data_IF_798255935226
#
_entry.id   IF_798255935226
#
_cell.length_a   1.000
_cell.length_b   1.000
_cell.length_c   1.000
_cell.angle_alpha   90.00
_cell.angle_beta   90.00
_cell.angle_gamma   90.00
#
_symmetry.space_group_name_H-M   'P 1'
#
loop_
_entity.id
_entity.type
_entity.pdbx_description
1 polymer ?
#
# COMPACT_ATOMS: atom_id res chain seq x y z
N UNK A 1 -10.68 47.60 -46.08
CA UNK A 1 -10.53 46.34 -44.26
C UNK A 1 -10.38 44.68 -45.18
N UNK A 2 -9.59 44.01 -45.14
CA UNK A 2 -9.68 42.40 -45.07
C UNK A 2 -9.70 41.90 -44.08
N UNK A 3 -10.51 41.15 -43.87
CA UNK A 3 -10.36 39.82 -42.39
C UNK A 3 -9.54 39.19 -42.81
N UNK A 4 -8.48 38.58 -42.00
CA UNK A 4 -7.84 37.91 -42.12
C UNK A 4 -8.09 36.65 -40.94
N UNK A 5 -8.66 35.42 -41.55
CA UNK A 5 -8.66 34.44 -40.82
C UNK A 5 -7.60 33.28 -40.35
N UNK A 6 -7.61 33.46 -39.38
CA UNK A 6 -6.49 32.87 -38.31
C UNK A 6 -6.57 31.30 -38.61
N UNK A 7 -6.17 30.36 -39.12
CA UNK A 7 -6.14 28.85 -38.93
C UNK A 7 -5.34 28.49 -37.79
N UNK A 8 -6.83 28.34 -36.86
CA UNK A 8 -6.38 27.29 -35.55
C UNK A 8 -5.66 25.92 -35.98
N UNK A 9 -4.28 25.59 -35.81
CA UNK A 9 -3.64 24.22 -36.00
C UNK A 9 -3.01 23.90 -34.88
N UNK A 10 -5.05 22.59 -34.59
CA UNK A 10 -5.52 21.73 -33.30
C UNK A 10 -3.58 20.61 -33.77
N UNK A 11 -2.77 20.70 -33.17
CA UNK A 11 -1.88 19.70 -32.84
C UNK A 11 -2.34 18.86 -32.09
N UNK A 12 -3.06 17.34 -33.04
CA UNK A 12 -3.46 16.53 -31.99
C UNK A 12 -2.16 15.86 -31.99
N UNK A 13 -1.52 15.49 -30.68
CA UNK A 13 -0.47 14.87 -30.33
C UNK A 13 -1.09 13.36 -30.61
N UNK A 14 -1.09 12.90 -31.42
CA UNK A 14 -1.52 11.29 -31.32
C UNK A 14 -0.41 11.04 -30.92
N UNK A 15 -0.15 10.69 -29.95
CA UNK A 15 0.52 9.85 -29.28
C UNK A 15 0.32 8.42 -29.90
N UNK A 16 1.30 7.79 -31.00
CA UNK A 16 1.06 6.43 -31.44
C UNK A 16 1.20 5.64 -30.59
N UNK A 17 0.31 4.84 -29.88
CA UNK A 17 0.63 3.66 -28.98
C UNK A 17 1.43 2.69 -29.31
N UNK A 18 2.98 2.78 -28.86
CA UNK A 18 4.23 1.94 -29.70
C UNK A 18 3.13 0.42 -29.00
N UNK A 19 2.24 -0.19 -30.49
CA UNK A 19 2.17 -1.75 -29.98
C UNK A 19 3.64 -2.47 -30.16
N UNK A 20 4.29 -2.46 -28.75
CA UNK A 20 4.96 -3.46 -28.51
C UNK A 20 4.75 -4.41 -28.94
N UNK A 21 5.36 -5.82 -29.80
CA UNK A 21 5.06 -7.29 -30.18
C UNK A 21 5.49 -7.46 -28.80
N UNK A 22 4.92 -7.61 -28.01
CA UNK A 22 5.56 -8.37 -26.63
C UNK A 22 4.55 -9.53 -26.75
N UNK A 23 5.03 -11.07 -26.58
CA UNK A 23 4.26 -12.25 -26.01
C UNK A 23 4.03 -11.84 -24.72
N UNK A 24 2.96 -12.82 -24.72
CA UNK A 24 2.08 -13.04 -23.20
C UNK A 24 1.86 -14.08 -23.57
N UNK A 25 2.56 -14.63 -22.00
CA UNK A 25 2.75 -15.98 -21.86
C UNK A 25 1.96 -16.70 -20.50
N UNK A 26 1.18 -17.63 -20.42
CA UNK A 26 0.45 -17.90 -19.32
C UNK A 26 1.17 -19.43 -19.10
N UNK A 27 1.64 -19.36 -17.75
CA UNK A 27 2.08 -20.67 -17.20
C UNK A 27 3.44 -21.27 -18.21
N UNK A 28 4.13 -20.32 -18.99
CA UNK A 28 4.64 -20.75 -19.88
C UNK A 28 4.66 -20.82 -21.20
N UNK A 29 3.02 -21.26 -21.52
CA UNK A 29 2.53 -21.49 -22.43
C UNK A 29 2.67 -20.15 -23.60
N UNK A 30 2.80 -19.62 -24.43
CA UNK A 30 2.08 -18.69 -25.31
C UNK A 30 1.03 -18.47 -25.65
N UNK A 31 0.18 -17.06 -25.31
CA UNK A 31 -1.07 -16.38 -25.63
C UNK A 31 -0.73 -16.06 -26.51
N UNK A 32 -1.93 -15.78 -27.76
CA UNK A 32 -2.28 -14.83 -28.90
C UNK A 32 -2.86 -13.78 -28.21
N UNK A 33 -2.31 -12.91 -27.46
CA UNK A 33 -3.06 -12.10 -27.01
C UNK A 33 -2.64 -10.33 -27.52
N UNK A 34 -3.32 -9.57 -27.95
CA UNK A 34 -3.20 -8.28 -28.26
C UNK A 34 -3.29 -7.60 -27.29
N UNK A 35 -1.80 -7.08 -26.94
CA UNK A 35 -1.70 -5.92 -25.26
C UNK A 35 -0.94 -4.31 -26.41
N UNK A 36 -1.24 -3.64 -25.17
CA UNK A 36 -0.36 -2.01 -25.21
C UNK A 36 -0.12 -2.00 -24.22
N UNK A 37 1.57 -1.22 -24.23
CA UNK A 37 1.88 -0.69 -23.17
C UNK A 37 1.79 0.86 -23.03
N UNK A 38 0.96 1.19 -22.27
CA UNK A 38 0.99 2.48 -21.89
C UNK A 38 1.40 2.95 -20.58
N UNK A 39 2.57 3.90 -20.02
CA UNK A 39 3.05 4.49 -19.26
C UNK A 39 3.45 3.21 -17.89
N UNK A 40 4.37 2.33 -18.75
CA UNK A 40 4.46 1.09 -18.28
C UNK A 40 3.53 0.10 -17.18
N UNK A 41 2.12 0.71 -17.82
CA UNK A 41 1.51 -1.01 -17.90
C UNK A 41 0.41 -1.26 -19.03
N UNK A 42 0.69 -2.60 -19.05
CA UNK A 42 -0.04 -3.59 -19.86
C UNK A 42 -1.20 -3.97 -20.18
N UNK A 43 -1.98 -2.97 -21.40
CA UNK A 43 -3.18 -3.50 -21.17
C UNK A 43 -3.50 -4.07 -22.11
N UNK A 44 -4.68 -5.07 -21.72
CA UNK A 44 -5.33 -5.78 -22.96
C UNK A 44 -6.94 -5.80 -23.30
N UNK A 45 -7.40 -5.78 -24.28
CA UNK A 45 -8.61 -5.91 -24.48
C UNK A 45 -9.72 -6.87 -24.13
N UNK A 46 -11.02 -6.18 -23.36
CA UNK A 46 -11.87 -6.47 -22.84
C UNK A 46 -12.19 -8.23 -22.89
N UNK A 47 -12.62 -8.17 -24.36
CA UNK A 47 -12.58 -9.45 -24.89
C UNK A 47 -11.57 -10.57 -24.76
N UNK A 48 -10.16 -10.45 -25.25
CA UNK A 48 -8.95 -10.82 -24.80
C UNK A 48 -9.11 -11.11 -23.40
N UNK A 49 -9.05 -10.42 -21.92
CA UNK A 49 -9.62 -10.44 -20.79
C UNK A 49 -10.06 -11.84 -20.62
N UNK A 50 -11.47 -11.73 -21.02
CA UNK A 50 -12.49 -12.92 -20.83
C UNK A 50 -12.15 -13.83 -21.70
N UNK A 51 -11.42 -14.11 -23.37
CA UNK A 51 -11.49 -15.12 -23.48
C UNK A 51 -9.80 -15.90 -22.82
N UNK A 52 -9.06 -15.30 -22.75
CA UNK A 52 -7.89 -16.00 -21.99
C UNK A 52 -7.84 -16.08 -20.65
N UNK A 53 -7.80 -14.68 -20.09
CA UNK A 53 -7.77 -15.07 -18.16
C UNK A 53 -9.60 -15.18 -17.45
N UNK A 54 -10.31 -15.35 -18.51
CA UNK A 54 -11.74 -15.71 -17.68
C UNK A 54 -12.49 -14.85 -17.06
N UNK A 55 -11.90 -13.25 -17.11
CA UNK A 55 -12.09 -12.21 -16.97
C UNK A 55 -13.42 -12.05 -16.48
N UNK A 56 -14.19 -11.32 -15.23
CA UNK A 56 -15.49 -10.94 -15.37
C UNK A 56 -15.80 -9.47 -14.79
N UNK A 57 -16.13 -8.99 -16.25
CA UNK A 57 -16.27 -7.15 -16.00
C UNK A 57 -17.18 -6.81 -14.98
N UNK A 58 -17.34 -5.48 -14.20
CA UNK A 58 -18.17 -5.18 -14.10
C UNK A 58 -19.56 -4.74 -14.67
N UNK A 59 -20.30 -4.86 -14.16
CA UNK A 59 -21.82 -4.82 -14.92
C UNK A 59 -21.69 -3.59 -16.19
N UNK A 60 -21.27 -2.41 -15.91
CA UNK A 60 -21.03 -1.16 -17.01
C UNK A 60 -20.13 -1.02 -17.69
N UNK A 61 -18.97 -1.79 -18.25
CA UNK A 61 -17.97 -1.84 -19.13
C UNK A 61 -18.12 -2.40 -20.29
N UNK A 62 -18.34 -1.10 -21.27
CA UNK A 62 -18.36 -1.56 -22.71
C UNK A 62 -17.52 -2.36 -23.16
N UNK A 63 -17.62 -3.23 -24.39
CA UNK A 63 -17.23 -4.37 -25.02
C UNK A 63 -15.65 -4.10 -25.44
N UNK A 64 -16.14 -2.62 -25.81
CA UNK A 64 -14.30 -2.04 -26.76
C UNK A 64 -13.71 -1.42 -25.63
N UNK A 65 -13.61 -1.85 -23.81
CA UNK A 65 -12.77 -0.87 -23.49
C UNK A 65 -10.73 -1.71 -23.02
N UNK A 66 -9.94 -1.33 -23.25
CA UNK A 66 -8.74 -1.74 -22.75
C UNK A 66 -8.25 -2.09 -21.03
N UNK A 67 -8.25 -2.69 -20.68
CA UNK A 67 -8.13 -2.86 -19.54
C UNK A 67 -6.34 -3.58 -18.93
N UNK A 68 -6.40 -2.99 -17.75
CA UNK A 68 -4.90 -3.60 -17.38
C UNK A 68 -4.91 -4.76 -17.60
N UNK A 69 -4.09 -5.45 -17.83
CA UNK A 69 -3.91 -7.16 -17.65
C UNK A 69 -3.94 -7.56 -16.66
N UNK A 70 -3.19 -6.62 -15.29
CA UNK A 70 -2.81 -7.17 -13.71
C UNK A 70 -4.23 -7.44 -13.51
N UNK A 71 -5.39 -6.32 -13.73
CA UNK A 71 -6.70 -6.75 -13.37
C UNK A 71 -7.72 -7.60 -13.39
N UNK A 72 -7.53 -8.25 -15.03
CA UNK A 72 -7.53 -9.48 -14.93
C UNK A 72 -7.13 -10.70 -14.61
N UNK A 73 -5.67 -10.98 -14.72
CA UNK A 73 -4.65 -11.85 -14.10
C UNK A 73 -4.94 -11.92 -12.60
N UNK A 74 -4.86 -10.76 -11.51
CA UNK A 74 -5.79 -11.30 -10.04
C UNK A 74 -6.56 -11.72 -10.01
N UNK A 75 -7.24 -11.69 -10.73
CA UNK A 75 -8.93 -12.07 -10.53
C UNK A 75 -9.09 -13.52 -10.33
N UNK A 76 -8.25 -14.08 -11.61
CA UNK A 76 -8.06 -15.63 -11.45
C UNK A 76 -6.42 -16.45 -10.64
N UNK A 77 -5.84 -15.49 -9.76
CA UNK A 77 -4.85 -15.61 -9.08
C UNK A 77 -3.53 -16.11 -10.06
N UNK A 78 -3.59 -15.09 -11.19
CA UNK A 78 -1.89 -14.90 -12.05
C UNK A 78 -1.13 -13.89 -11.36
N UNK A 79 -0.21 -14.49 -11.45
CA UNK A 79 1.02 -12.94 -10.97
C UNK A 79 1.56 -12.44 -11.72
N UNK A 80 1.47 -11.25 -12.66
CA UNK A 80 2.00 -10.46 -13.66
C UNK A 80 3.50 -9.83 -13.81
N UNK A 81 4.41 -11.16 -14.30
CA UNK A 81 5.81 -10.67 -14.44
C UNK A 81 6.12 -10.04 -15.81
N UNK A 82 6.81 -9.11 -15.86
CA UNK A 82 7.49 -8.83 -17.46
C UNK A 82 8.89 -8.67 -17.51
N UNK A 83 9.89 -8.73 -18.41
CA UNK A 83 10.76 -8.31 -18.87
C UNK A 83 10.56 -6.99 -20.06
N UNK A 84 12.06 -6.90 -20.49
CA UNK A 84 11.57 -5.51 -21.73
C UNK A 84 10.87 -6.41 -22.99
N UNK A 85 10.53 -7.53 -23.32
CA UNK A 85 9.79 -7.87 -24.69
C UNK A 85 8.49 -8.03 -24.24
N UNK A 86 8.35 -8.86 -22.88
CA UNK A 86 7.43 -9.91 -22.80
C UNK A 86 6.63 -9.53 -21.50
N UNK A 87 5.29 -10.65 -21.41
CA UNK A 87 4.79 -10.60 -20.64
C UNK A 87 4.38 -12.17 -20.31
N UNK A 88 4.69 -12.22 -18.75
CA UNK A 88 4.50 -13.97 -18.20
C UNK A 88 2.95 -13.78 -17.20
N UNK A 89 2.77 -14.49 -17.05
CA UNK A 89 1.20 -14.70 -16.73
C UNK A 89 1.31 -16.12 -15.44
N UNK A 90 1.83 -16.16 -14.54
CA UNK A 90 2.23 -17.41 -13.98
C UNK A 90 1.72 -17.48 -12.17
N UNK A 91 0.64 -18.61 -12.36
CA UNK A 91 0.56 -18.87 -10.68
C UNK A 91 1.24 -19.23 -9.69
N UNK A 92 2.79 -19.65 -10.03
CA UNK A 92 3.58 -19.48 -9.46
C UNK A 92 3.85 -18.19 -8.39
N UNK A 93 4.05 -17.71 -7.32
CA UNK A 93 4.70 -16.78 -6.36
C UNK A 93 5.67 -16.07 -6.86
N UNK A 94 6.05 -15.60 -7.66
CA UNK A 94 7.18 -14.63 -7.79
C UNK A 94 8.05 -14.33 -6.57
N UNK A 95 9.42 -14.23 -6.32
CA UNK A 95 9.77 -13.53 -5.08
C UNK A 95 9.12 -11.75 -4.72
N UNK A 96 8.81 -11.34 -5.80
CA UNK A 96 8.33 -9.67 -5.54
C UNK A 96 6.93 -10.44 -6.41
N UNK A 97 6.09 -9.29 -5.55
CA UNK A 97 4.52 -8.72 -6.65
C UNK A 97 4.48 -7.45 -6.05
N UNK A 98 3.33 -7.18 -6.95
CA UNK A 98 2.22 -6.29 -6.16
C UNK A 98 1.24 -6.79 -6.60
N UNK A 99 -0.11 -6.96 -5.15
CA UNK A 99 -1.66 -7.51 -5.31
C UNK A 99 -2.31 -6.21 -4.80
N UNK A 100 -3.62 -5.86 -5.28
CA UNK A 100 -4.80 -5.41 -5.00
C UNK A 100 -5.17 -6.20 -3.94
N UNK A 101 -5.53 -5.35 -2.58
CA UNK A 101 -5.53 -6.27 -1.49
C UNK A 101 -7.29 -5.72 -0.94
N UNK A 102 -7.74 -5.00 -1.66
CA UNK A 102 -9.47 -4.11 -1.42
C UNK A 102 -9.17 -2.82 -1.79
N UNK A 103 -10.00 -2.21 -1.43
CA UNK A 103 -10.27 -0.51 -1.95
C UNK A 103 -10.64 0.52 -0.53
N UNK A 104 -10.20 1.60 -0.86
CA UNK A 104 -10.53 2.49 -0.21
C UNK A 104 -12.11 2.83 -0.20
N UNK A 105 -12.33 3.77 0.54
CA UNK A 105 -14.16 4.09 0.47
C UNK A 105 -14.33 4.98 -0.73
N UNK A 106 -13.68 5.45 -1.70
CA UNK A 106 -13.39 5.97 -2.63
C UNK A 106 -13.34 4.95 -4.07
N UNK A 107 -13.39 3.66 -3.85
CA UNK A 107 -13.06 2.85 -4.30
C UNK A 107 -11.40 2.86 -4.87
N UNK A 108 -10.15 3.33 -4.53
CA UNK A 108 -9.54 3.71 -4.48
C UNK A 108 -8.23 1.91 -4.68
N UNK A 109 -7.39 1.61 -5.89
CA UNK A 109 -6.98 -0.25 -4.85
C UNK A 109 -6.14 0.14 -3.68
N UNK A 110 -6.22 0.03 -2.68
CA UNK A 110 -5.31 -0.92 -1.79
C UNK A 110 -4.40 -1.94 -2.22
N UNK A 111 -2.77 -1.71 -2.70
CA UNK A 111 -2.25 -2.41 -2.68
C UNK A 111 -1.22 -3.36 -1.95
N UNK A 112 -0.76 -4.41 -1.64
CA UNK A 112 0.12 -4.51 -0.78
C UNK A 112 1.41 -5.33 -1.98
N UNK A 113 2.98 -5.02 -1.45
CA UNK A 113 3.76 -5.57 -2.18
C UNK A 113 4.51 -6.80 -1.68
N UNK A 114 4.61 -8.12 -1.64
CA UNK A 114 5.18 -9.09 -1.14
C UNK A 114 6.41 -9.13 -1.59
N UNK A 115 7.12 -9.66 -0.91
CA UNK A 115 8.66 -10.14 -1.07
C UNK A 115 8.89 -11.20 -0.01
N UNK A 116 8.85 -12.02 -1.05
CA UNK A 116 9.06 -13.68 -0.35
C UNK A 116 10.05 -14.18 -1.19
N UNK A 117 11.37 -14.32 -0.27
CA UNK A 117 11.98 -15.03 -0.43
C UNK A 117 11.79 -17.14 -0.64
N UNK A 118 12.76 -17.92 -1.47
CA UNK A 118 12.66 -19.10 -1.57
C UNK A 118 11.77 -19.85 -0.30
N UNK A 119 12.52 -20.06 0.80
CA UNK A 119 12.31 -20.04 2.29
C UNK A 119 12.06 -19.10 2.90
N UNK A 120 10.87 -19.26 3.74
CA UNK A 120 11.38 -18.19 5.42
C UNK A 120 10.57 -18.64 5.90
N UNK A 121 11.00 -18.28 7.39
CA UNK A 121 10.54 -18.64 8.52
C UNK A 121 9.71 -17.70 9.59
N UNK A 122 9.66 -16.49 8.86
CA UNK A 122 9.32 -15.33 9.43
C UNK A 122 8.86 -14.96 8.63
N UNK A 123 7.68 -13.96 8.16
CA UNK A 123 6.41 -13.19 7.95
C UNK A 123 6.38 -11.64 8.78
N UNK A 124 7.06 -10.76 8.14
CA UNK A 124 7.09 -9.24 8.40
C UNK A 124 6.10 -7.93 7.56
N UNK A 125 4.93 -7.72 8.19
CA UNK A 125 3.44 -7.14 7.52
C UNK A 125 3.82 -5.54 8.61
N UNK A 126 4.44 -4.39 7.02
CA UNK A 126 4.49 -3.25 7.39
C UNK A 126 3.48 -1.94 6.66
N UNK A 127 3.25 -1.49 7.91
CA UNK A 127 1.83 -0.44 7.17
C UNK A 127 2.20 1.00 7.09
N UNK A 128 1.92 1.91 6.30
CA UNK A 128 2.52 2.95 5.86
C UNK A 128 0.90 3.82 5.66
N UNK A 129 1.23 5.57 5.83
CA UNK A 129 0.05 6.27 5.34
C UNK A 129 -1.33 6.23 6.37
N UNK A 130 -1.48 5.49 7.32
CA UNK A 130 -2.86 5.21 7.64
C UNK A 130 -3.90 6.64 7.99
N UNK A 131 -2.77 7.75 8.37
CA UNK A 131 -3.36 8.61 8.01
C UNK A 131 -2.65 9.77 7.00
N UNK A 132 -3.10 10.46 5.52
CA UNK A 132 -2.78 11.44 5.03
C UNK A 132 -2.14 12.73 5.30
N UNK A 133 -2.36 12.93 6.67
CA UNK A 133 -2.19 14.12 7.46
C UNK A 133 -1.72 13.94 8.59
N UNK A 134 -0.31 13.52 9.03
CA UNK A 134 0.13 13.40 10.05
C UNK A 134 0.69 14.80 11.14
N UNK A 135 -0.06 15.77 10.13
CA UNK A 135 0.12 17.07 11.59
C UNK A 135 1.61 18.09 11.40
N UNK A 136 2.37 17.74 10.79
CA UNK A 136 3.61 18.52 10.16
C UNK A 136 3.00 19.71 8.95
N UNK A 137 2.50 19.14 7.91
CA UNK A 137 2.10 20.27 6.77
C UNK A 137 1.19 19.45 5.79
N UNK A 138 0.86 20.29 4.99
CA UNK A 138 -0.56 20.01 3.63
C UNK A 138 0.11 18.29 3.47
N UNK A 139 -0.71 17.43 3.76
CA UNK A 139 -0.55 15.65 2.79
C UNK A 139 0.75 15.15 2.94
N UNK A 140 1.57 15.67 4.31
CA UNK A 140 2.58 15.14 4.75
C UNK A 140 2.77 13.14 4.72
N UNK A 141 1.49 12.78 4.48
CA UNK A 141 1.20 11.87 4.95
C UNK A 141 2.33 10.55 3.44
N UNK A 142 2.23 11.51 2.74
CA UNK A 142 2.77 10.94 1.11
C UNK A 142 4.57 10.51 1.82
N UNK A 143 5.26 11.28 2.87
CA UNK A 143 6.27 10.75 2.57
C UNK A 143 6.35 9.54 3.49
N UNK A 144 5.53 9.13 3.94
CA UNK A 144 5.45 7.67 4.58
C UNK A 144 4.90 6.91 3.55
N UNK A 145 4.40 7.24 2.48
CA UNK A 145 4.00 6.56 1.49
C UNK A 145 5.43 6.09 0.04
N UNK A 146 6.38 7.17 0.28
CA UNK A 146 7.78 7.54 -0.51
C UNK A 146 8.82 6.62 -0.27
N UNK A 147 8.78 6.58 1.30
CA UNK A 147 9.32 5.73 2.44
C UNK A 147 9.44 4.38 1.90
N UNK A 148 8.10 3.88 1.84
CA UNK A 148 7.76 2.94 1.46
C UNK A 148 8.33 2.48 0.47
N UNK A 149 7.81 2.80 -0.71
CA UNK A 149 8.10 2.53 -1.88
C UNK A 149 9.75 2.32 -2.20
N UNK A 150 10.34 2.89 -0.96
CA UNK A 150 12.38 3.27 -1.42
C UNK A 150 12.35 1.81 -0.19
N UNK A 151 12.27 1.58 0.51
CA UNK A 151 12.26 0.26 1.37
C UNK A 151 11.91 -1.09 0.52
N UNK A 152 10.65 -1.03 -0.35
CA UNK A 152 10.48 -2.04 -1.58
C UNK A 152 11.25 -1.98 -2.66
N UNK A 153 11.64 -0.89 -2.86
CA UNK A 153 13.14 -0.75 -4.02
C UNK A 153 14.33 -1.48 -3.56
N UNK A 154 14.52 -1.16 -2.60
CA UNK A 154 16.06 -1.31 -2.02
C UNK A 154 15.84 -3.26 -1.66
N UNK A 155 14.92 -3.73 -0.93
CA UNK A 155 14.87 -5.25 -1.30
C UNK A 155 14.55 -5.40 -2.32
N UNK A 156 13.68 -4.82 -3.09
CA UNK A 156 13.71 -5.32 -4.62
C UNK A 156 15.45 -5.40 -5.43
N UNK A 157 15.82 -4.74 -5.09
CA UNK A 157 17.36 -4.46 -5.97
C UNK A 157 18.72 -5.71 -4.90
N UNK A 158 17.59 -5.85 -4.12
CA UNK A 158 18.98 -6.98 -2.78
C UNK A 158 17.92 -8.39 -2.45
N UNK A 159 17.78 -8.91 -3.37
CA UNK A 159 16.50 -9.79 -2.33
C UNK A 159 17.21 -10.48 -1.49
N UNK A 160 18.49 -10.63 -1.27
CA UNK A 160 19.26 -11.74 -0.32
C UNK A 160 19.15 -11.06 0.42
N UNK A 161 18.96 -9.89 1.00
CA UNK A 161 19.50 -9.60 2.29
C UNK A 161 17.75 -9.85 3.02
N UNK A 162 16.94 -10.32 2.33
CA UNK A 162 15.21 -10.53 3.14
C UNK A 162 16.00 -12.01 3.68
N UNK A 163 17.26 -13.03 3.49
CA UNK A 163 17.26 -14.13 4.06
C UNK A 163 15.73 -14.89 4.12
N UNK A 164 15.31 -15.29 5.63
CA UNK A 164 14.45 -16.53 5.81
C UNK A 164 13.38 -15.44 5.89
N UNK A 165 12.97 -14.31 5.69
CA UNK A 165 11.86 -13.21 5.44
C UNK A 165 11.22 -12.90 4.98
N UNK A 166 10.03 -12.90 4.99
CA UNK A 166 8.80 -12.45 3.84
C UNK A 166 8.45 -11.36 4.45
N UNK A 167 8.64 -10.58 3.78
CA UNK A 167 8.01 -8.55 3.62
C UNK A 167 6.65 -8.45 2.96
N UNK A 168 6.26 -8.06 3.54
CA UNK A 168 4.80 -7.83 2.94
C UNK A 168 4.79 -5.96 3.32
N UNK A 169 4.64 -5.28 2.61
CA UNK A 169 4.48 -4.10 2.27
C UNK A 169 3.21 -3.26 1.73
N UNK A 170 2.13 -2.50 2.73
CA UNK A 170 1.54 -1.53 2.31
C UNK A 170 1.41 -0.69 2.40
N UNK A 171 2.16 0.63 1.00
CA UNK A 171 2.42 1.58 1.25
C UNK A 171 1.69 2.44 1.47
N UNK A 172 0.49 2.14 1.55
CA UNK A 172 -0.05 3.45 1.62
C UNK A 172 -1.44 3.00 1.67
N UNK A 173 -2.29 3.23 3.11
CA UNK A 173 -3.42 2.70 3.50
C UNK A 173 -4.66 3.21 3.47
N UNK A 174 -4.19 4.67 3.39
CA UNK A 174 -5.40 5.48 3.41
C UNK A 174 -5.21 6.30 1.92
N UNK A 175 -5.17 6.02 0.91
CA UNK A 175 -5.29 6.60 -0.41
C UNK A 175 -6.32 7.94 -0.59
N UNK A 176 -7.32 7.95 -0.40
CA UNK A 176 -8.25 8.64 -0.45
C UNK A 176 -7.61 9.81 0.53
N UNK A 177 -7.02 9.71 1.40
CA UNK A 177 -6.81 10.88 2.54
C UNK A 177 -5.34 11.62 1.93
N UNK A 178 -4.30 10.90 1.65
CA UNK A 178 -3.12 11.25 0.71
C UNK A 178 -3.88 12.26 -0.54
N UNK A 179 -4.31 11.51 -1.58
CA UNK A 179 -4.41 12.33 -3.18
C UNK A 179 -5.95 13.23 -2.88
N UNK A 180 -6.75 13.30 -2.19
CA UNK A 180 -7.52 14.11 -1.90
C UNK A 180 -7.90 14.75 -0.73
N UNK A 181 -7.46 14.08 0.10
CA UNK A 181 -7.83 14.68 2.10
C UNK A 181 -7.50 16.22 1.87
N UNK A 182 -8.20 17.13 2.92
CA UNK A 182 -7.82 18.78 2.91
C UNK A 182 -7.91 18.90 4.71
N UNK A 183 -7.50 18.12 5.03
CA UNK A 183 -7.91 18.44 6.83
C UNK A 183 -7.01 17.52 7.64
N UNK A 184 -5.83 17.92 8.36
CA UNK A 184 -5.34 16.95 9.52
C UNK A 184 -6.34 16.56 10.68
N UNK A 185 -8.21 17.40 11.03
CA UNK A 185 -8.61 17.49 11.87
C UNK A 185 -10.29 16.77 10.73
N UNK A 186 -10.20 15.58 10.15
CA UNK A 186 -11.37 15.21 9.23
C UNK A 186 -10.23 14.50 8.02
N UNK A 187 -11.48 14.30 6.95
CA UNK A 187 -11.07 13.88 5.79
C UNK A 187 -9.10 14.57 5.35
N UNK A 188 -8.64 13.35 5.38
CA UNK A 188 -7.13 13.44 5.57
C UNK A 188 -6.02 12.93 6.57
N UNK A 189 -6.67 13.09 7.95
CA UNK A 189 -6.08 12.12 8.39
C UNK A 189 -7.42 10.99 8.85
N UNK A 190 -8.55 11.50 8.70
CA UNK A 190 -9.17 10.06 8.83
C UNK A 190 -9.09 10.07 6.75
N UNK A 191 -10.08 8.73 7.27
CA UNK A 191 -10.30 8.19 5.52
C UNK A 191 -11.48 9.48 4.80
N UNK A 192 -12.08 8.97 3.59
CA UNK A 192 -13.06 9.79 3.11
C UNK A 192 -14.19 9.87 3.65
N UNK A 193 -14.85 8.69 4.57
CA UNK A 193 -15.90 8.68 5.34
C UNK A 193 -15.70 9.74 6.58
N UNK A 194 -14.80 10.19 6.68
CA UNK A 194 -14.31 11.17 8.04
C UNK A 194 -14.07 10.08 9.47
N UNK A 195 -13.84 8.54 8.93
CA UNK A 195 -13.39 7.76 10.26
C UNK A 195 -11.80 7.39 10.05
N UNK A 196 -11.64 8.15 11.74
CA UNK A 196 -10.33 7.72 11.89
C UNK A 196 -10.04 6.42 12.07
N UNK A 197 -8.88 5.73 10.76
CA UNK A 197 -8.82 4.29 10.69
C UNK A 197 -7.84 3.36 11.68
N UNK A 198 -7.23 4.61 12.34
CA UNK A 198 -6.39 4.52 13.51
C UNK A 198 -7.20 4.80 14.83
N UNK A 199 -8.25 4.69 14.99
CA UNK A 199 -9.56 4.41 16.03
C UNK A 199 -10.68 3.40 15.83
N UNK A 200 -10.37 2.88 14.84
CA UNK A 200 -11.39 1.72 14.28
C UNK A 200 -11.34 0.07 14.33
N UNK A 201 -10.67 -0.25 14.79
CA UNK A 201 -9.75 -1.49 15.31
C UNK A 201 -10.49 -1.77 16.80
N UNK A 202 -11.04 -2.97 16.98
CA UNK A 202 -11.59 -3.50 17.99
C UNK A 202 -10.78 -3.89 19.24
N UNK A 203 -9.57 -3.30 19.02
CA UNK A 203 -8.98 -2.89 20.16
C UNK A 203 -9.26 -2.15 21.14
N UNK A 204 -9.66 -2.26 22.15
CA UNK A 204 -10.28 -0.70 24.05
C UNK A 204 -11.20 -0.01 23.03
N UNK A 205 -11.78 -0.19 22.13
CA UNK A 205 -13.11 0.40 20.90
C UNK A 205 -13.90 1.32 21.64
N UNK A 206 -13.80 2.43 21.69
CA UNK A 206 -15.27 3.07 21.83
C UNK A 206 -15.45 4.62 20.89
N UNK A 207 -16.72 4.62 21.40
CA UNK A 207 -17.57 5.56 20.29
C UNK A 207 -16.75 6.84 20.64
N UNK A 208 -16.27 7.33 19.12
CA UNK A 208 -15.63 8.79 19.23
C UNK A 208 -16.40 10.38 18.23
N UNK A 209 -16.85 11.35 18.72
CA UNK A 209 -17.26 11.95 17.62
C UNK A 209 -17.20 13.24 17.45
N UNK A 210 -15.60 13.22 17.53
CA UNK A 210 -15.10 14.86 17.40
C UNK A 210 -14.64 14.38 15.70
N UNK A 211 -14.26 15.40 14.86
CA UNK A 211 -13.82 15.64 13.63
C UNK A 211 -12.58 14.40 13.89
N UNK A 212 -11.58 14.88 14.12
CA UNK A 212 -10.32 14.09 14.10
C UNK A 212 -9.85 12.38 14.44
N UNK A 213 -10.76 12.21 15.39
CA UNK A 213 -9.91 10.91 15.93
C UNK A 213 -11.64 9.60 15.84
N UNK A 214 -12.65 10.43 14.93
CA UNK A 214 -14.16 10.24 14.55
C UNK A 214 -13.95 8.28 14.60
N UNK A 215 -14.82 7.47 15.08
CA UNK A 215 -15.20 6.05 15.01
C UNK A 215 -16.23 5.69 14.20
N UNK A 216 -16.48 5.23 13.73
CA UNK A 216 -17.88 3.95 13.25
C UNK A 216 -19.02 3.88 14.26
N UNK A 217 -19.88 3.24 13.64
CA UNK A 217 -20.81 2.73 15.00
C UNK A 217 -20.33 1.21 15.29
N UNK A 218 -19.05 0.83 14.97
CA UNK A 218 -18.72 -0.40 15.31
C UNK A 218 -17.43 -0.25 15.09
N UNK A 219 -16.68 -1.47 15.56
CA UNK A 219 -15.43 -1.22 14.66
C UNK A 219 -15.18 -2.20 13.51
N UNK A 220 -14.09 -1.74 12.42
CA UNK A 220 -14.10 -1.50 11.19
C UNK A 220 -15.15 -1.43 10.40
N UNK A 221 -15.85 -0.14 10.96
CA UNK A 221 -16.33 0.27 9.89
C UNK A 221 -15.77 1.08 8.53
N UNK A 222 -14.30 1.87 8.40
CA UNK A 222 -14.06 1.98 7.30
C UNK A 222 -12.94 0.71 6.35
N UNK A 223 -13.82 0.38 5.26
CA UNK A 223 -12.79 -0.20 4.14
C UNK A 223 -11.37 -0.60 4.50
N UNK A 224 -10.60 0.51 4.94
CA UNK A 224 -9.44 0.39 5.06
C UNK A 224 -8.85 -0.44 6.19
N UNK A 225 -9.68 -0.37 7.49
CA UNK A 225 -10.05 -0.77 8.53
C UNK A 225 -9.72 -2.15 8.25
N UNK A 226 -10.98 -2.55 7.35
CA UNK A 226 -11.07 -4.20 7.17
C UNK A 226 -10.24 -4.96 6.02
N UNK A 227 -9.51 -3.90 5.19
CA UNK A 227 -8.28 -4.60 4.56
C UNK A 227 -7.10 -4.87 5.27
N UNK A 228 -6.62 -3.95 6.24
CA UNK A 228 -5.78 -4.03 7.26
C UNK A 228 -6.51 -5.44 8.26
N UNK A 229 -7.12 -5.49 8.72
CA UNK A 229 -7.68 -6.93 9.49
C UNK A 229 -7.78 -8.02 8.65
N UNK A 230 -8.06 -8.21 7.16
CA UNK A 230 -8.26 -9.22 6.58
C UNK A 230 -6.86 -9.93 6.22
N UNK A 231 -6.04 -8.83 5.98
CA UNK A 231 -4.41 -9.16 5.99
C UNK A 231 -3.60 -9.75 6.70
N UNK A 232 -3.93 -8.95 8.04
CA UNK A 232 -3.18 -9.87 9.28
C UNK A 232 -4.00 -11.42 9.43
N UNK A 233 -5.32 -11.34 8.96
CA UNK A 233 -6.06 -12.75 9.72
C UNK A 233 -5.55 -14.00 8.55
N UNK A 234 -5.32 -13.34 7.22
CA UNK A 234 -4.93 -14.25 6.06
C UNK A 234 -3.92 -14.41 5.94
N UNK A 235 -2.73 -13.86 6.06
CA UNK A 235 -1.09 -14.16 6.05
C UNK A 235 -0.71 -14.51 7.31
N UNK A 236 -1.17 -14.31 8.79
CA UNK A 236 -0.93 -14.77 9.90
C UNK A 236 0.80 -14.28 10.10
N UNK A 237 0.91 -12.72 9.92
CA UNK A 237 2.83 -12.23 10.43
C UNK A 237 2.53 -12.58 11.88
N UNK A 238 4.24 -12.81 11.89
CA UNK A 238 4.90 -12.69 13.09
C UNK A 238 4.96 -11.45 14.10
N UNK A 239 5.45 -10.73 12.74
CA UNK A 239 5.76 -8.98 13.07
C UNK A 239 4.50 -7.98 12.43
N UNK A 240 4.24 -7.08 13.25
CA UNK A 240 3.15 -6.40 12.38
C UNK A 240 3.57 -4.58 12.66
N UNK A 241 4.13 -3.64 11.59
CA UNK A 241 4.59 -2.43 12.14
C UNK A 241 3.70 -1.79 10.83
N UNK A 242 3.51 -0.65 11.79
CA UNK A 242 3.04 0.59 11.19
C UNK A 242 3.07 1.87 11.71
N UNK A 243 3.87 2.80 10.52
CA UNK A 243 4.37 4.19 10.35
C UNK A 243 3.34 5.13 10.36
N UNK A 244 3.73 5.69 11.17
CA UNK A 244 3.15 7.33 11.10
C UNK A 244 4.13 8.33 11.19
N UNK A 245 3.71 9.76 11.30
CA UNK A 245 4.41 11.11 12.44
C UNK A 245 3.76 11.57 12.87
N UNK A 246 3.96 12.36 13.05
CA UNK A 246 5.62 13.08 13.78
C UNK A 246 6.37 13.02 15.17
N UNK A 247 5.57 11.88 15.67
CA UNK A 247 5.46 12.55 17.45
C UNK A 247 6.68 11.77 17.97
N UNK A 248 7.42 11.47 17.43
CA UNK A 248 9.10 11.29 17.56
C UNK A 248 9.05 9.91 19.44
N UNK A 249 8.65 9.04 18.56
CA UNK A 249 7.77 7.50 19.60
C UNK A 249 7.94 6.32 18.99
N UNK A 250 8.12 5.34 19.63
CA UNK A 250 7.44 3.74 19.51
C UNK A 250 6.24 3.33 20.39
N UNK A 251 5.51 2.85 20.20
CA UNK A 251 4.40 1.98 20.63
C UNK A 251 4.48 0.60 20.84
N UNK A 252 4.84 0.09 21.30
CA UNK A 252 4.45 -1.44 21.69
C UNK A 252 4.73 -2.18 22.83
N UNK A 253 3.92 -2.59 22.77
CA UNK A 253 4.28 -4.05 24.29
C UNK A 253 5.54 -4.58 24.59
N UNK A 254 6.20 -5.39 23.04
CA UNK A 254 7.51 -5.72 22.64
C UNK A 254 8.55 -4.56 22.80
N UNK A 255 9.02 -4.78 24.08
CA UNK A 255 10.39 -4.24 24.44
C UNK A 255 11.57 -4.28 23.47
N UNK A 256 11.65 -5.50 22.81
CA UNK A 256 12.97 -5.97 21.93
C UNK A 256 12.31 -5.06 20.40
N UNK A 257 11.27 -5.26 20.16
CA UNK A 257 10.87 -4.98 18.70
C UNK A 257 10.82 -3.30 19.22
N UNK A 258 10.41 -2.83 20.21
CA UNK A 258 10.39 -1.00 20.36
C UNK A 258 12.06 -0.68 20.60
N UNK A 259 12.84 -1.57 20.98
CA UNK A 259 14.25 -1.03 21.30
C UNK A 259 15.35 -0.86 19.63
N UNK A 260 14.85 -2.16 18.90
CA UNK A 260 15.51 -1.92 17.56
C UNK A 260 14.62 -0.53 16.80
N UNK A 261 13.31 -0.50 16.70
CA UNK A 261 13.18 0.63 16.17
C UNK A 261 13.34 2.18 16.56
N UNK A 262 13.64 2.01 17.97
CA UNK A 262 14.12 3.41 18.78
C UNK A 262 15.19 3.75 18.15
N UNK A 263 16.19 2.74 18.63
CA UNK A 263 17.67 3.22 18.21
C UNK A 263 17.86 3.20 17.29
N UNK A 264 17.43 2.79 15.93
CA UNK A 264 17.76 2.50 14.64
C UNK A 264 17.26 4.49 13.95
N UNK A 265 16.17 4.73 14.35
CA UNK A 265 15.26 6.07 13.93
C UNK A 265 15.76 7.20 14.72
N UNK A 266 16.52 6.85 16.14
CA UNK A 266 16.54 8.19 17.12
C UNK A 266 15.29 8.23 17.66
N UNK A 267 14.12 7.94 18.19
CA UNK A 267 13.36 8.53 18.72
C UNK A 267 13.23 8.36 20.01
N UNK A 268 11.86 9.18 20.52
CA UNK A 268 11.84 9.59 21.99
C UNK A 268 10.84 8.17 22.82
N UNK A 269 10.87 8.64 23.96
CA UNK A 269 9.86 7.68 24.67
C UNK A 269 8.19 7.90 24.00
N UNK A 270 7.72 6.96 24.21
CA UNK A 270 6.42 7.18 24.09
C UNK A 270 5.46 8.00 24.66
N UNK A 271 4.20 8.22 23.48
CA UNK A 271 3.54 9.48 24.76
C UNK A 271 1.98 8.81 25.63
N UNK A 272 2.21 9.68 26.57
CA UNK A 272 0.56 8.79 27.38
C UNK A 272 -0.78 8.70 26.62
N UNK A 273 -1.68 8.04 26.89
CA UNK A 273 -2.72 8.81 26.23
C UNK A 273 -3.50 9.78 26.53
N UNK A 274 -4.37 10.23 25.33
CA UNK A 274 -4.62 11.83 25.63
C UNK A 274 -5.66 11.39 26.71
N UNK A 275 -6.42 12.65 27.45
CA UNK A 275 -7.01 12.47 28.67
C UNK A 275 -8.68 12.16 27.93
N UNK A 276 -9.20 11.15 29.00
CA UNK A 276 -10.39 10.68 28.41
C UNK A 276 -10.15 9.41 27.23
N UNK A 277 -8.99 8.71 26.79
CA UNK A 277 -8.71 7.56 26.13
C UNK A 277 -7.68 6.63 27.31
N UNK A 278 -8.56 5.01 26.57
CA UNK A 278 -7.50 3.80 26.62
C UNK A 278 -5.78 4.21 26.18
N UNK A 279 -5.04 3.79 26.78
CA UNK A 279 -4.16 3.18 25.90
C UNK A 279 -4.03 2.76 24.53
N UNK A 280 -3.53 3.18 23.62
CA UNK A 280 -3.72 2.32 22.16
C UNK A 280 -5.10 2.29 21.66
N UNK A 281 -6.26 2.54 22.19
CA UNK A 281 -8.03 3.23 21.72
C UNK A 281 -7.84 2.67 20.20
N UNK A 282 -8.55 1.98 20.45
CA UNK A 282 -8.84 1.86 18.48
C UNK A 282 -7.61 1.68 17.35
N UNK A 283 -6.54 1.78 18.26
CA UNK A 283 -5.48 1.70 17.42
C UNK A 283 -4.77 0.28 16.40
N UNK A 284 -4.54 0.30 15.43
CA UNK A 284 -4.18 -1.29 14.56
C UNK A 284 -3.01 -1.73 15.36
N UNK A 285 -2.23 -1.03 15.64
CA UNK A 285 -0.80 -2.24 16.67
C UNK A 285 -1.66 -2.72 17.45
N UNK A 286 -2.53 -2.26 18.49
CA UNK A 286 -3.21 -2.50 19.39
C UNK A 286 -4.21 -3.47 19.36
N UNK A 287 -4.59 -3.81 18.06
CA UNK A 287 -5.27 -4.77 17.73
C UNK A 287 -4.44 -6.07 17.51
N UNK A 288 -3.77 -5.87 16.49
CA UNK A 288 -2.66 -6.57 15.77
C UNK A 288 -1.52 -7.05 17.17
N UNK A 289 -1.67 -6.87 17.79
CA UNK A 289 -0.65 -7.35 19.24
C UNK A 289 -1.06 -8.81 19.92
N UNK A 290 -2.88 -8.76 19.09
CA UNK A 290 -3.11 -10.26 19.78
C UNK A 290 -2.90 -11.52 18.80
N UNK A 291 -2.83 -11.50 17.57
CA UNK A 291 -1.93 -12.03 16.82
C UNK A 291 -0.35 -11.94 16.06
N UNK A 292 0.40 -11.14 16.75
CA UNK A 292 1.59 -10.78 16.14
C UNK A 292 2.60 -9.97 16.81
N UNK A 293 3.96 -9.62 17.40
CA UNK A 293 4.59 -8.81 17.74
C UNK A 293 4.16 -7.58 17.22
N UNK A 294 4.14 -6.95 17.50
CA UNK A 294 3.32 -5.36 16.85
C UNK A 294 3.92 -4.19 17.59
N UNK A 295 4.76 -3.19 16.72
CA UNK A 295 4.68 -1.59 16.95
C UNK A 295 3.94 -0.53 16.06
N UNK A 296 3.96 0.64 16.87
CA UNK A 296 3.18 1.50 16.10
C UNK A 296 4.77 2.51 15.98
N UNK A 297 5.12 3.12 14.88
CA UNK A 297 6.22 3.96 15.12
C UNK A 297 6.42 5.31 14.50
N UNK A 298 6.04 6.10 15.46
CA UNK A 298 6.15 7.73 14.69
C UNK A 298 7.30 8.40 14.75
N UNK A 299 7.64 8.49 13.49
CA UNK A 299 8.88 9.12 13.15
C UNK A 299 9.24 10.19 13.57
N UNK A 300 10.09 10.85 13.66
CA UNK A 300 10.91 12.09 14.08
C UNK A 300 11.24 13.18 12.77
N UNK A 301 10.54 14.31 12.56
CA UNK A 301 10.40 14.81 11.35
C UNK A 301 11.81 15.43 10.76
N UNK A 302 12.04 14.39 9.78
CA UNK A 302 13.41 14.71 8.85
C UNK A 302 13.24 15.06 7.99
N UNK A 303 14.40 14.56 7.07
CA UNK A 303 14.57 14.70 6.05
C UNK A 303 14.10 13.51 5.20
N UNK A 304 13.22 13.71 4.27
CA UNK A 304 12.88 12.18 3.76
C UNK A 304 13.86 11.01 3.24
N UNK A 305 15.12 11.01 2.91
CA UNK A 305 16.07 10.75 2.84
C UNK A 305 16.80 9.87 3.72
N UNK A 306 16.94 10.45 4.65
CA UNK A 306 17.10 9.85 6.38
C UNK A 306 16.53 9.45 6.52
N UNK A 307 15.15 9.42 6.78
CA UNK A 307 14.20 8.62 7.47
C UNK A 307 14.16 7.53 6.42
N UNK A 308 14.26 7.48 5.27
CA UNK A 308 14.43 5.96 4.32
C UNK A 308 15.59 5.06 4.66
N UNK A 309 16.47 5.92 4.47
CA UNK A 309 17.74 5.72 5.29
C UNK A 309 18.13 4.57 6.70
N UNK A 310 17.41 5.10 7.48
CA UNK A 310 17.27 4.69 8.95
C UNK A 310 15.99 3.95 9.07
N UNK A 311 14.76 4.03 8.17
CA UNK A 311 14.32 2.70 8.15
C UNK A 311 14.41 1.21 7.74
N UNK A 312 15.41 1.56 6.49
CA UNK A 312 16.04 0.10 5.98
C UNK A 312 17.31 -0.17 6.80
N UNK A 313 18.20 0.40 8.16
CA UNK A 313 18.37 0.02 8.52
C UNK A 313 18.04 -0.31 9.54
N UNK A 314 16.80 -0.14 9.92
CA UNK A 314 15.84 -0.37 11.36
C UNK A 314 15.03 -2.03 10.95
N UNK A 315 14.96 -2.23 9.19
CA UNK A 315 14.47 -3.94 8.92
C UNK A 315 15.86 -4.36 8.89
N UNK A 316 16.51 -3.89 8.50
CA UNK A 316 18.40 -4.83 8.17
C UNK A 316 18.72 -5.03 9.76
N UNK A 317 18.14 -4.40 10.49
CA UNK A 317 18.70 -5.18 11.77
C UNK A 317 17.74 -6.08 12.34
N UNK A 318 16.47 -5.58 12.42
CA UNK A 318 15.47 -6.71 12.62
C UNK A 318 15.57 -8.19 11.78
N UNK A 319 15.78 -7.88 10.69
CA UNK A 319 15.87 -9.09 9.76
C UNK A 319 17.38 -9.85 10.47
N UNK A 320 18.03 -9.38 10.49
CA UNK A 320 19.68 -9.78 11.12
C UNK A 320 20.03 -10.64 12.51
N UNK A 321 19.13 -10.01 13.16
CA UNK A 321 18.78 -10.72 14.67
C UNK A 321 18.15 -11.78 14.67
N UNK A 322 17.77 -12.21 13.76
CA UNK A 322 16.76 -13.81 13.72
C UNK A 322 17.74 -15.00 12.74
#
# INVERSE_FOLDING_TARGET
MKKIRIFLLVIILIIQPTVTSAAVYINQEYIDINHVNIDHCNYITLEDAVASLGYLPPEEIKIDEFIPIRAAAEQQGYFVRWDEENVYLDNSEPLIFRQTIGSSYQNRPIEAVYLTPPSYTQTILATFAVHGFEDQYYRDGVILTQIAEQVIKYYSDQPELLKFTRLIIIPCVNLDGVNAGVSNNGFGRCNAQGIDINRDFDHNWGKINNSRNKTGNQPFTSPEAQVLRDIVLKENPDIVLDFHGWLDCCYSSDLELKNCFSSSLDLGAEKKALPGYKPMQGYFVGWASQYARAALIEYKYKDADRLTTQTIQAFNNLIQEI
#
